data_IF_295684442078
#
_entry.id   IF_295684442078
#
_cell.length_a   1.000
_cell.length_b   1.000
_cell.length_c   1.000
_cell.angle_alpha   90.00
_cell.angle_beta   90.00
_cell.angle_gamma   90.00
#
_symmetry.space_group_name_H-M   'P 1'
#
loop_
_entity.id
_entity.type
_entity.pdbx_description
1 polymer ?
#
# COMPACT_ATOMS: atom_id res chain seq x y z
N UNK A 1 27.61 11.65 -59.02
CA UNK A 1 26.91 10.39 -58.77
C UNK A 1 27.39 9.68 -57.77
N UNK A 2 27.32 8.90 -56.48
CA UNK A 2 27.46 8.01 -55.95
C UNK A 2 26.73 7.80 -55.08
N UNK A 3 25.35 6.94 -54.77
CA UNK A 3 24.60 7.24 -53.66
C UNK A 3 24.90 6.08 -53.25
N UNK A 4 25.08 6.07 -51.73
CA UNK A 4 25.24 5.04 -50.76
C UNK A 4 23.93 5.12 -49.84
N UNK A 5 23.07 3.90 -49.69
CA UNK A 5 21.62 3.57 -48.95
C UNK A 5 22.81 2.63 -48.41
N UNK A 6 22.83 2.41 -47.01
CA UNK A 6 22.58 1.57 -46.00
C UNK A 6 21.94 1.14 -44.55
N UNK A 7 20.64 0.82 -44.55
CA UNK A 7 20.34 0.18 -43.33
C UNK A 7 20.02 0.86 -42.09
N UNK A 8 18.67 1.30 -41.68
CA UNK A 8 17.81 1.45 -40.61
C UNK A 8 18.40 -0.18 -39.63
N UNK A 9 18.40 0.25 -38.59
CA UNK A 9 18.82 -0.43 -37.16
C UNK A 9 17.94 0.55 -36.28
N UNK A 10 16.54 0.52 -36.10
CA UNK A 10 16.39 -1.09 -35.02
C UNK A 10 16.49 -0.50 -33.37
N UNK A 11 14.52 -0.54 -32.81
CA UNK A 11 14.84 0.06 -31.60
C UNK A 11 15.53 -0.85 -31.07
N UNK A 12 15.68 0.01 -29.76
CA UNK A 12 15.93 -0.02 -28.60
C UNK A 12 15.18 0.92 -27.30
N UNK A 13 13.77 0.71 -27.61
CA UNK A 13 12.87 1.08 -26.76
C UNK A 13 13.62 0.78 -24.98
N UNK A 14 14.83 1.57 -24.68
CA UNK A 14 15.09 1.00 -23.37
C UNK A 14 14.03 1.82 -22.59
N UNK A 15 13.24 0.66 -22.07
CA UNK A 15 12.28 1.14 -20.88
C UNK A 15 13.32 1.61 -19.60
N UNK A 16 13.83 2.50 -19.71
CA UNK A 16 14.62 3.12 -18.48
C UNK A 16 13.47 3.46 -17.55
N UNK A 17 12.98 2.68 -16.71
CA UNK A 17 12.19 3.26 -15.62
C UNK A 17 13.26 4.41 -15.05
N UNK A 18 12.21 5.54 -15.09
CA UNK A 18 12.65 6.91 -14.53
C UNK A 18 12.85 6.52 -12.89
N UNK A 19 14.08 6.80 -12.90
CA UNK A 19 14.01 7.01 -11.01
C UNK A 19 12.84 7.28 -10.03
N UNK A 20 12.17 6.52 -9.70
CA UNK A 20 11.04 6.98 -8.94
C UNK A 20 11.41 8.17 -8.48
N UNK A 21 10.94 9.23 -8.26
CA UNK A 21 11.58 10.55 -7.65
C UNK A 21 10.39 10.64 -6.18
N UNK A 22 11.23 10.90 -4.94
CA UNK A 22 11.16 10.89 -3.99
C UNK A 22 9.57 11.41 -3.34
N UNK A 23 8.97 10.46 -2.66
CA UNK A 23 7.39 10.69 -2.67
C UNK A 23 6.57 10.13 -3.61
N UNK A 24 6.74 9.09 -4.35
CA UNK A 24 5.78 9.21 -5.38
C UNK A 24 4.70 8.24 -4.62
N UNK A 25 5.06 7.51 -3.79
CA UNK A 25 4.19 6.06 -3.22
C UNK A 25 2.78 7.01 -2.37
N UNK A 26 2.97 8.51 -2.49
CA UNK A 26 1.51 9.16 -1.80
C UNK A 26 1.27 9.97 -2.49
N UNK A 27 2.62 10.79 -3.62
CA UNK A 27 1.62 11.21 -4.93
C UNK A 27 0.84 10.25 -5.90
N UNK A 28 -0.63 10.76 -5.70
CA UNK A 28 -1.65 9.49 -6.56
C UNK A 28 -1.36 10.88 -8.24
N UNK A 29 -1.38 9.82 -8.88
CA UNK A 29 -1.98 10.37 -10.45
C UNK A 29 -2.89 10.43 -10.55
N UNK A 30 -3.61 11.91 -10.96
CA UNK A 30 -4.96 12.91 -11.30
C UNK A 30 -5.75 11.09 -11.60
N UNK A 31 -5.67 10.33 -12.66
CA UNK A 31 -6.07 9.46 -13.36
C UNK A 31 -6.27 8.01 -12.79
N UNK A 32 -4.97 8.25 -11.82
CA UNK A 32 -4.61 6.28 -11.22
C UNK A 32 -5.80 5.67 -10.69
N UNK A 33 -5.87 4.31 -10.22
CA UNK A 33 -7.03 3.63 -9.28
C UNK A 33 -6.67 4.28 -8.19
N UNK A 34 -5.65 4.49 -7.62
CA UNK A 34 -5.41 4.96 -6.38
C UNK A 34 -5.84 6.05 -6.03
N UNK A 35 -5.78 7.21 -6.92
CA UNK A 35 -6.69 8.38 -7.19
C UNK A 35 -7.99 8.11 -6.86
N UNK A 36 -8.78 7.56 -7.90
CA UNK A 36 -9.95 7.29 -7.90
C UNK A 36 -10.32 6.43 -6.68
N UNK A 37 -10.07 5.73 -6.02
CA UNK A 37 -10.10 4.93 -4.91
C UNK A 37 -10.18 5.95 -3.68
N UNK A 38 -8.99 6.88 -3.58
CA UNK A 38 -9.39 7.79 -2.36
C UNK A 38 -9.78 9.02 -2.66
N UNK A 39 -10.37 9.61 -4.17
CA UNK A 39 -11.77 10.49 -3.98
C UNK A 39 -13.05 9.44 -3.78
N UNK A 40 -13.52 8.17 -4.02
CA UNK A 40 -14.61 8.08 -2.72
C UNK A 40 -14.17 7.67 -1.79
N UNK A 41 -13.27 7.74 -1.31
CA UNK A 41 -13.44 7.72 0.31
C UNK A 41 -13.05 9.07 0.90
N UNK A 42 -12.29 10.21 0.79
CA UNK A 42 -12.85 11.49 0.39
C UNK A 42 -14.00 12.38 0.54
N UNK A 43 -14.61 11.66 -0.45
CA UNK A 43 -15.89 12.44 -0.90
C UNK A 43 -15.82 13.56 -2.15
N UNK A 44 -14.67 13.54 -2.46
CA UNK A 44 -14.23 15.24 -3.29
C UNK A 44 -13.11 14.84 -4.10
N UNK A 45 -12.80 15.81 -5.56
CA UNK A 45 -11.79 15.40 -6.21
C UNK A 45 -10.75 16.82 -5.74
N UNK A 46 -10.80 17.88 -4.96
CA UNK A 46 -9.79 18.51 -3.93
C UNK A 46 -9.01 17.91 -2.57
N UNK A 47 -7.69 17.10 -2.56
CA UNK A 47 -7.94 16.43 -1.81
C UNK A 47 -6.03 16.95 -1.63
N UNK A 48 -5.98 17.30 -0.39
CA UNK A 48 -4.92 17.64 0.37
C UNK A 48 -4.14 16.29 0.80
N UNK A 49 -3.09 16.31 0.58
CA UNK A 49 -1.92 15.56 0.71
C UNK A 49 -0.62 15.60 1.95
N UNK A 50 -0.41 15.15 2.81
CA UNK A 50 0.18 15.03 3.87
C UNK A 50 1.08 14.07 4.09
N UNK A 51 2.58 14.19 3.42
CA UNK A 51 3.29 13.24 3.11
C UNK A 51 4.50 13.47 4.63
N UNK A 52 4.33 12.21 5.30
CA UNK A 52 5.17 12.19 6.81
C UNK A 52 6.20 11.61 6.39
N UNK A 53 6.52 10.50 5.52
CA UNK A 53 7.61 9.73 5.05
C UNK A 53 7.77 9.95 3.22
N UNK A 54 8.74 9.62 2.87
CA UNK A 54 9.09 9.63 1.30
C UNK A 54 9.38 7.74 1.50
N UNK A 55 9.36 7.35 -0.36
CA UNK A 55 9.62 6.08 -0.79
C UNK A 55 11.08 5.72 -0.16
N UNK A 56 12.08 6.56 0.02
CA UNK A 56 13.18 5.94 0.80
C UNK A 56 13.39 5.84 2.36
N UNK A 57 12.74 6.33 3.13
CA UNK A 57 12.24 6.41 4.55
C UNK A 57 11.50 5.22 4.74
N UNK A 58 10.66 4.52 3.82
CA UNK A 58 10.04 2.94 3.77
C UNK A 58 11.13 2.29 3.46
N UNK A 59 11.63 2.02 2.27
CA UNK A 59 12.73 1.19 1.81
C UNK A 59 13.62 1.09 3.43
N UNK A 60 14.60 2.50 3.86
CA UNK A 60 15.54 2.57 4.83
C UNK A 60 14.66 1.81 5.92
N UNK A 61 13.77 2.17 6.67
CA UNK A 61 12.94 1.65 7.65
C UNK A 61 12.98 0.25 7.71
N UNK A 62 12.24 -0.20 6.59
CA UNK A 62 11.81 -1.46 6.50
C UNK A 62 13.10 -1.91 6.77
N UNK A 63 14.09 -2.21 5.43
CA UNK A 63 15.26 -3.17 5.46
C UNK A 63 15.84 -2.85 7.10
N UNK A 64 16.38 -2.02 8.07
CA UNK A 64 16.27 -1.86 9.08
C UNK A 64 15.87 -2.19 10.38
N UNK A 65 14.88 -2.63 9.76
CA UNK A 65 14.06 -3.18 10.75
C UNK A 65 14.13 -4.97 10.85
N UNK A 66 14.67 -5.47 10.11
CA UNK A 66 14.76 -6.53 9.50
C UNK A 66 16.35 -7.41 9.93
N UNK A 67 17.14 -6.23 10.02
CA UNK A 67 18.57 -6.38 10.59
C UNK A 67 19.15 -6.91 11.70
N UNK A 68 19.73 -7.75 12.18
CA UNK A 68 19.57 -7.91 13.80
C UNK A 68 19.44 -7.05 15.14
N UNK A 69 18.85 -7.42 15.59
CA UNK A 69 18.23 -6.03 16.53
C UNK A 69 17.29 -5.25 16.57
N UNK A 70 16.58 -5.55 15.22
CA UNK A 70 15.62 -4.39 14.56
C UNK A 70 14.07 -4.55 14.93
N UNK A 71 14.14 -6.04 15.68
CA UNK A 71 12.64 -6.30 15.59
C UNK A 71 12.46 -6.12 17.31
N UNK A 72 13.17 -5.66 17.92
CA UNK A 72 12.84 -5.03 19.54
C UNK A 72 12.66 -3.75 19.52
N UNK A 73 12.93 -2.76 17.91
CA UNK A 73 13.02 -1.34 18.66
C UNK A 73 11.67 -0.56 17.23
N UNK A 74 11.21 -1.17 16.78
CA UNK A 74 9.87 -0.43 15.98
C UNK A 74 9.00 -1.43 15.41
N UNK A 75 7.54 -1.85 16.68
CA UNK A 75 6.38 -2.51 16.53
C UNK A 75 5.31 -1.28 15.85
N UNK A 76 5.46 -0.10 15.68
CA UNK A 76 4.69 0.54 14.81
C UNK A 76 4.95 0.66 13.79
N UNK A 77 3.99 0.62 12.82
CA UNK A 77 3.75 1.13 11.73
C UNK A 77 4.31 2.76 11.05
N UNK A 78 5.46 2.95 10.17
CA UNK A 78 5.78 3.96 9.40
C UNK A 78 4.44 4.37 8.74
N UNK A 79 3.94 5.77 9.60
CA UNK A 79 3.18 6.64 8.47
C UNK A 79 3.64 7.27 7.51
N UNK A 80 2.84 6.98 6.23
CA UNK A 80 3.46 7.58 5.22
C UNK A 80 2.94 9.03 4.74
N UNK A 81 1.62 8.59 4.82
CA UNK A 81 0.54 9.89 4.40
C UNK A 81 -0.19 10.09 4.98
N UNK A 82 -1.12 11.47 4.93
CA UNK A 82 -2.87 11.02 5.13
C UNK A 82 -3.07 11.97 3.87
N UNK A 83 -4.59 11.91 3.69
CA UNK A 83 -5.16 12.74 2.82
C UNK A 83 -6.24 13.28 3.46
N UNK A 84 -6.92 14.61 3.29
CA UNK A 84 -8.10 15.19 3.81
C UNK A 84 -8.95 16.24 2.52
N UNK A 85 -10.06 16.18 2.66
CA UNK A 85 -10.58 17.38 1.64
C UNK A 85 -9.81 18.68 2.24
N UNK A 86 -9.37 19.37 0.89
CA UNK A 86 -9.06 20.82 0.65
C UNK A 86 -10.02 22.01 1.66
N UNK A 87 -10.86 21.40 1.69
CA UNK A 87 -11.88 22.63 2.76
C UNK A 87 -12.05 22.25 3.79
N UNK A 88 -11.76 20.97 4.21
CA UNK A 88 -12.02 19.97 5.45
C UNK A 88 -11.49 21.47 7.14
N UNK A 89 -11.97 21.59 7.85
CA UNK A 89 -11.53 22.27 8.89
C UNK A 89 -11.07 21.12 9.96
N UNK A 90 -10.32 20.57 10.23
CA UNK A 90 -10.17 19.24 11.49
C UNK A 90 -8.91 18.76 11.07
N UNK A 91 -8.98 17.50 11.78
CA UNK A 91 -7.77 16.19 12.26
C UNK A 91 -8.04 15.44 12.00
N UNK A 92 -9.33 14.79 10.88
CA UNK A 92 -9.76 14.01 10.22
C UNK A 92 -8.85 13.85 9.04
N UNK A 93 -8.83 12.47 9.07
CA UNK A 93 -8.04 12.08 7.75
C UNK A 93 -8.02 10.63 7.28
N UNK A 94 -7.79 10.14 5.83
CA UNK A 94 -7.36 9.07 5.52
C UNK A 94 -5.86 8.82 6.01
N UNK A 95 -5.20 7.70 6.54
CA UNK A 95 -3.82 8.05 6.71
C UNK A 95 -3.38 6.70 6.40
N UNK A 96 -2.85 6.13 5.68
CA UNK A 96 -1.74 4.85 5.40
C UNK A 96 -0.27 5.13 6.28
N UNK A 97 0.15 3.51 6.26
CA UNK A 97 1.24 2.89 7.52
C UNK A 97 1.20 1.70 6.97
N UNK A 98 2.95 1.07 7.03
CA UNK A 98 3.38 0.40 6.89
C UNK A 98 4.34 -0.30 7.82
N UNK A 99 4.49 -1.75 7.86
CA UNK A 99 4.97 -2.15 8.97
C UNK A 99 5.66 -3.57 8.76
N UNK A 100 6.25 -4.20 9.55
CA UNK A 100 6.29 -5.78 9.50
C UNK A 100 5.57 -6.51 10.57
N UNK A 101 4.78 -7.37 10.32
CA UNK A 101 4.33 -8.39 11.17
C UNK A 101 5.30 -10.02 11.68
N UNK A 102 5.14 -10.04 12.44
CA UNK A 102 5.72 -11.61 12.83
C UNK A 102 4.79 -12.47 12.71
N UNK A 103 5.58 -13.60 11.89
CA UNK A 103 4.29 -14.54 11.63
C UNK A 103 3.20 -15.58 12.49
N UNK A 104 3.84 -15.40 13.72
CA UNK A 104 3.13 -15.64 15.02
C UNK A 104 2.02 -14.76 15.85
N UNK A 105 2.33 -13.34 15.26
CA UNK A 105 1.36 -12.42 15.71
C UNK A 105 0.14 -12.69 15.41
N UNK A 106 -0.92 -12.44 16.17
CA UNK A 106 -2.11 -12.35 15.46
C UNK A 106 -2.26 -10.81 15.96
N UNK A 107 -2.51 -10.28 14.76
CA UNK A 107 -2.68 -8.25 14.59
C UNK A 107 -4.33 -8.31 14.12
N UNK A 108 -5.09 -8.70 15.12
CA UNK A 108 -7.07 -8.44 14.52
C UNK A 108 -7.25 -6.76 14.92
N UNK A 109 -7.86 -6.82 14.04
CA UNK A 109 -8.79 -5.14 14.10
C UNK A 109 -9.74 -5.51 15.36
N UNK A 110 -9.83 -4.68 15.83
CA UNK A 110 -11.41 -4.28 17.14
C UNK A 110 -12.94 -4.39 16.43
N UNK A 111 -13.50 -4.61 17.37
CA UNK A 111 -14.77 -4.76 17.01
C UNK A 111 -15.75 -5.51 15.94
N UNK A 112 -16.28 -5.17 15.14
CA UNK A 112 -17.18 -6.30 13.84
C UNK A 112 -15.96 -6.04 12.37
N UNK A 113 -15.22 -7.35 12.54
CA UNK A 113 -14.53 -7.41 11.57
C UNK A 113 -14.88 -7.67 10.29
N UNK A 114 -14.59 -7.37 9.26
CA UNK A 114 -14.96 -8.35 7.85
C UNK A 114 -13.23 -8.68 7.07
N UNK A 115 -13.74 -10.18 6.78
CA UNK A 115 -12.51 -10.55 6.09
C UNK A 115 -12.39 -10.70 4.63
N UNK A 116 -11.29 -10.39 3.89
CA UNK A 116 -11.28 -10.64 2.52
C UNK A 116 -10.10 -11.21 2.13
N UNK A 117 -10.12 -12.31 1.07
CA UNK A 117 -8.92 -12.88 0.81
C UNK A 117 -9.01 -12.28 -1.01
N UNK A 118 -7.85 -11.39 -1.19
CA UNK A 118 -7.33 -10.87 -2.57
C UNK A 118 -5.95 -11.33 -3.00
N UNK A 119 -6.44 -12.25 -3.84
CA UNK A 119 -5.17 -12.59 -5.06
C UNK A 119 -4.16 -13.22 -3.60
N UNK A 120 -4.36 -14.12 -2.80
CA UNK A 120 -3.10 -14.65 -1.48
C UNK A 120 -2.75 -13.14 -0.26
N UNK A 121 -3.33 -12.23 -0.31
CA UNK A 121 -3.68 -11.45 0.70
C UNK A 121 -4.46 -11.05 1.43
N UNK A 122 -4.57 -11.38 2.44
CA UNK A 122 -5.39 -11.69 4.23
C UNK A 122 -5.84 -9.55 4.23
N UNK A 123 -6.98 -9.92 4.12
CA UNK A 123 -7.45 -8.38 4.68
C UNK A 123 -8.49 -8.46 5.65
N UNK A 124 -8.14 -7.97 6.95
CA UNK A 124 -9.11 -7.62 7.79
C UNK A 124 -9.52 -5.99 7.23
N UNK A 125 -10.88 -5.60 7.27
CA UNK A 125 -11.51 -4.22 7.46
C UNK A 125 -12.65 -4.28 8.60
N UNK A 126 -12.67 -3.19 9.27
CA UNK A 126 -14.09 -2.88 10.07
C UNK A 126 -14.44 -1.15 9.44
N UNK A 127 -15.25 -0.68 9.72
CA UNK A 127 -15.73 0.62 8.72
C UNK A 127 -14.90 1.56 9.06
N UNK A 128 -13.76 2.06 9.87
CA UNK A 128 -13.31 3.35 10.34
C UNK A 128 -11.48 2.81 9.72
N UNK A 129 -11.00 1.34 9.68
CA UNK A 129 -9.99 0.91 9.36
C UNK A 129 -9.47 -0.30 8.63
N UNK A 130 -8.85 -0.62 7.82
CA UNK A 130 -8.84 -1.74 6.90
C UNK A 130 -7.27 -2.01 6.98
N UNK A 131 -6.70 -3.41 7.37
CA UNK A 131 -5.57 -3.85 7.45
C UNK A 131 -5.20 -4.84 6.57
N UNK A 132 -3.80 -5.19 5.51
CA UNK A 132 -3.78 -5.93 4.92
C UNK A 132 -2.31 -6.73 4.97
N UNK A 133 -2.15 -8.09 5.05
CA UNK A 133 -1.02 -8.83 5.34
C UNK A 133 -0.37 -9.32 4.03
N UNK A 134 0.64 -9.17 3.57
CA UNK A 134 1.06 -10.02 2.51
C UNK A 134 2.62 -10.69 2.72
N UNK A 135 2.92 -11.89 1.78
CA UNK A 135 4.47 -12.04 1.51
C UNK A 135 5.28 -11.33 1.24
N UNK A 136 6.40 -10.24 1.32
CA UNK A 136 7.52 -9.53 1.07
C UNK A 136 8.50 -10.56 1.28
N UNK A 137 9.28 -11.01 0.30
CA UNK A 137 10.01 -11.86 -0.08
C UNK A 137 11.37 -10.52 -0.42
N UNK A 138 12.26 -9.80 0.26
CA UNK A 138 13.09 -9.08 0.11
C UNK A 138 14.68 -9.43 -0.36
N UNK A 139 15.14 -8.61 -1.19
CA UNK A 139 16.63 -9.21 -2.49
C UNK A 139 17.62 -9.85 -1.22
N UNK A 140 18.07 -10.55 -1.71
CA UNK A 140 20.01 -10.53 -1.43
C UNK A 140 20.13 -10.89 0.21
N UNK A 141 21.21 -10.23 1.19
CA UNK A 141 20.85 -10.15 2.39
C UNK A 141 19.40 -10.65 3.31
N UNK A 142 18.88 -9.88 2.72
CA UNK A 142 17.62 -9.67 3.95
C UNK A 142 16.24 -10.41 3.06
N UNK A 143 16.63 -11.86 2.32
CA UNK A 143 16.03 -12.74 1.71
C UNK A 143 15.69 -13.86 2.96
N UNK A 144 16.62 -14.01 3.94
CA UNK A 144 16.02 -14.96 5.29
C UNK A 144 15.20 -14.48 6.01
N UNK A 145 15.75 -12.86 6.75
CA UNK A 145 15.28 -12.17 7.78
C UNK A 145 13.48 -11.78 7.11
N UNK A 146 13.27 -10.95 6.01
CA UNK A 146 11.75 -10.55 5.31
C UNK A 146 11.33 -12.32 5.40
N UNK A 147 11.97 -13.60 5.01
CA UNK A 147 11.11 -14.59 5.15
C UNK A 147 9.88 -15.31 6.22
N UNK A 148 10.29 -14.73 7.63
CA UNK A 148 10.01 -14.64 8.74
C UNK A 148 8.73 -13.38 9.39
N UNK A 149 8.82 -12.60 8.47
CA UNK A 149 7.85 -12.09 8.69
C UNK A 149 6.63 -11.56 7.49
N UNK A 150 5.39 -10.93 7.58
CA UNK A 150 4.95 -10.62 6.70
C UNK A 150 4.77 -8.70 6.11
N UNK A 151 4.65 -8.21 5.40
CA UNK A 151 4.35 -7.25 5.14
C UNK A 151 2.98 -6.42 5.62
N UNK A 152 2.79 -5.53 6.43
CA UNK A 152 1.18 -4.99 6.88
C UNK A 152 1.33 -4.12 6.21
N UNK A 153 0.48 -3.50 5.55
CA UNK A 153 -0.17 -2.16 5.00
C UNK A 153 -1.35 -2.45 5.94
N UNK A 154 -1.86 -0.64 6.11
CA UNK A 154 -3.10 -0.52 7.15
C UNK A 154 -3.09 1.17 6.48
N UNK A 155 -4.40 1.00 6.22
CA UNK A 155 -5.46 2.52 6.04
C UNK A 155 -6.09 2.13 7.27
N UNK A 156 -6.32 3.95 7.53
CA UNK A 156 -7.57 4.47 8.79
C UNK A 156 -7.88 5.98 8.29
N UNK A 157 -9.46 5.55 8.24
CA UNK A 157 -10.52 6.37 7.86
C UNK A 157 -11.36 7.21 8.88
N UNK A 158 -10.40 7.85 9.52
CA UNK A 158 -11.18 8.94 10.90
C UNK A 158 -12.33 10.07 10.35
N UNK A 159 -12.06 10.42 8.79
CA UNK A 159 -13.44 10.91 8.09
C UNK A 159 -14.78 9.90 8.60
N UNK A 160 -14.64 8.92 8.82
CA UNK A 160 -16.32 7.98 8.84
C UNK A 160 -16.28 8.01 10.27
N UNK A 161 -15.72 8.77 11.57
CA UNK A 161 -16.07 8.36 12.53
C UNK A 161 -17.68 9.13 13.09
N UNK A 162 -18.37 8.68 13.14
CA UNK A 162 -19.76 8.99 13.61
C UNK A 162 -20.56 9.07 12.77
N UNK A 163 -20.43 8.19 11.63
CA UNK A 163 -21.18 8.10 10.47
C UNK A 163 -21.32 6.75 10.23
N UNK A 164 -22.65 6.62 9.82
CA UNK A 164 -23.04 5.05 9.07
C UNK A 164 -22.61 5.08 7.82
N UNK A 165 -21.27 3.49 7.76
CA UNK A 165 -21.32 3.08 6.93
C UNK A 165 -21.33 2.07 5.91
N UNK A 166 -21.24 2.59 5.10
CA UNK A 166 -22.36 1.71 3.71
C UNK A 166 -20.76 0.51 3.44
N UNK A 167 -21.11 -0.32 3.13
CA UNK A 167 -20.32 -1.83 2.58
C UNK A 167 -19.34 -1.49 1.79
N UNK A 168 -19.54 -0.42 0.31
CA UNK A 168 -19.49 -0.21 -0.47
C UNK A 168 -18.16 0.74 -0.04
N UNK A 169 -18.24 1.95 0.89
CA UNK A 169 -17.45 2.46 1.37
C UNK A 169 -15.97 1.57 2.02
N UNK A 170 -16.56 0.71 2.71
CA UNK A 170 -14.92 -0.59 3.19
C UNK A 170 -15.18 -1.50 2.00
N UNK A 171 -15.16 -1.51 0.96
CA UNK A 171 -15.03 -2.11 0.14
C UNK A 171 -13.91 -1.07 -0.75
N UNK A 172 -14.10 -0.36 -0.93
CA UNK A 172 -13.08 1.03 -1.64
C UNK A 172 -12.08 1.33 -0.85
N UNK A 173 -12.18 1.23 0.95
CA UNK A 173 -10.93 0.77 1.48
C UNK A 173 -9.76 0.20 1.41
N UNK A 174 -10.85 -0.80 1.03
CA UNK A 174 -9.51 -2.17 1.04
C UNK A 174 -8.93 -2.25 -0.23
N UNK A 175 -9.89 -1.59 -1.50
CA UNK A 175 -9.22 -1.44 -2.71
C UNK A 175 -8.14 -0.35 -2.33
N UNK A 176 -8.07 0.44 -1.87
CA UNK A 176 -7.33 1.56 -1.65
C UNK A 176 -6.31 0.94 -1.49
N UNK A 177 -6.20 0.38 -0.08
CA UNK A 177 -4.83 -0.44 0.77
C UNK A 177 -4.45 -1.26 0.06
N UNK A 178 -5.10 -2.29 -1.03
CA UNK A 178 -4.40 -2.85 -1.94
C UNK A 178 -3.41 -2.15 -2.68
N UNK A 179 -3.61 -1.52 -3.24
CA UNK A 179 -3.27 -0.93 -4.27
C UNK A 179 -1.93 0.01 -3.93
N UNK A 180 -2.32 0.75 -2.64
CA UNK A 180 -1.07 1.25 -2.17
C UNK A 180 0.01 0.27 -1.02
N UNK A 181 -0.25 -1.00 -0.74
CA UNK A 181 0.41 -2.09 -0.17
C UNK A 181 1.34 -2.56 -1.47
N UNK A 182 0.56 -2.41 -2.74
CA UNK A 182 1.79 -3.00 -4.42
C UNK A 182 2.01 -1.86 -4.18
N UNK A 183 2.52 -0.81 -4.31
CA UNK A 183 3.29 0.33 -4.70
C UNK A 183 4.39 0.09 -3.74
N UNK A 184 3.94 -0.20 -2.63
CA UNK A 184 5.50 -0.51 -1.16
C UNK A 184 5.90 -1.40 -1.13
N UNK A 185 5.26 -3.09 -2.27
CA UNK A 185 5.87 -3.89 -2.57
C UNK A 185 7.09 -3.54 -3.30
N UNK A 186 6.66 -3.20 -4.65
CA UNK A 186 7.40 -2.55 -5.78
C UNK A 186 8.49 -1.41 -5.26
N UNK A 187 8.27 -0.36 -3.97
CA UNK A 187 9.05 0.25 -3.77
C UNK A 187 10.24 -0.61 -2.83
N UNK A 188 9.92 -1.58 -2.35
CA UNK A 188 10.48 -2.67 -1.54
C UNK A 188 11.58 -2.77 -2.53
N UNK A 189 10.96 -3.84 -3.52
CA UNK A 189 11.24 -4.37 -4.55
C UNK A 189 11.41 -6.06 -3.85
N UNK A 190 9.93 -6.33 -3.57
CA UNK A 190 9.81 -7.63 -3.08
C UNK A 190 9.82 -8.55 -4.32
N UNK A 191 10.67 -9.60 -4.69
CA UNK A 191 11.10 -10.60 -5.85
C UNK A 191 9.59 -11.69 -6.14
N UNK A 192 8.59 -11.69 -4.83
CA UNK A 192 8.01 -12.79 -5.29
C UNK A 192 6.89 -11.91 -5.55
N UNK A 193 6.47 -10.66 -6.54
CA UNK A 193 5.45 -10.05 -6.61
C UNK A 193 4.04 -9.71 -5.72
N UNK A 194 3.60 -10.13 -4.84
CA UNK A 194 2.42 -10.38 -4.12
C UNK A 194 1.59 -9.91 -4.65
N UNK A 195 1.16 -8.56 -5.38
CA UNK A 195 0.05 -8.13 -5.12
C UNK A 195 -0.09 -7.81 -6.96
N UNK A 196 0.48 -8.70 -7.68
CA UNK A 196 0.66 -7.84 -9.20
C UNK A 196 -0.49 -7.97 -10.18
N UNK A 197 -1.92 -8.95 -9.83
CA UNK A 197 -2.97 -8.38 -9.59
C UNK A 197 -3.87 -7.75 -9.58
N UNK A 198 -5.17 -7.38 -10.27
CA UNK A 198 -5.74 -6.20 -9.67
C UNK A 198 -6.48 -6.70 -8.56
N UNK A 199 -6.53 -5.98 -7.59
CA UNK A 199 -7.95 -6.77 -6.55
C UNK A 199 -9.30 -6.92 -7.05
N UNK A 200 -9.82 -8.10 -6.76
CA UNK A 200 -10.83 -8.54 -6.98
C UNK A 200 -11.99 -8.17 -5.37
N UNK A 201 -12.44 -7.39 -5.02
CA UNK A 201 -13.16 -7.21 -3.65
C UNK A 201 -14.37 -7.88 -3.35
N UNK A 202 -14.67 -9.19 -3.21
CA UNK A 202 -15.12 -9.70 -2.82
C UNK A 202 -15.47 -10.03 -1.34
N UNK A 203 -16.30 -9.62 -0.57
CA UNK A 203 -15.93 -10.21 1.18
C UNK A 203 -15.77 -11.52 1.21
N UNK A 204 -15.43 -12.39 1.78
CA UNK A 204 -14.99 -13.66 1.99
C UNK A 204 -16.38 -14.20 3.11
N UNK A 205 -17.05 -15.38 2.98
CA UNK A 205 -17.88 -15.67 4.31
C UNK A 205 -17.29 -15.79 5.55
N UNK A 206 -17.99 -15.26 6.04
CA UNK A 206 -17.87 -15.29 7.91
C UNK A 206 -17.51 -16.85 8.09
N UNK A 207 -15.99 -17.02 8.77
CA UNK A 207 -16.06 -18.32 9.38
C UNK A 207 -17.06 -18.77 9.98
N UNK A 208 -17.07 -20.14 9.58
CA UNK A 208 -18.21 -20.76 10.44
C UNK A 208 -17.59 -21.50 11.56
N UNK A 209 -18.66 -20.72 12.47
CA UNK A 209 -18.45 -21.18 14.10
C UNK A 209 -17.87 -22.41 14.78
#
# INVERSE_FOLDING_TARGET
MVSLAIAVSGCTSGDTAEPRSNGELCRLGQDSAESTSLRGLVGGNDIRTEISNDDGDLVESMENWLKPGGAEKSALPLRMCSYRPEAATGARTVSLEFGWLPLDEANELPGQVRHYDLNGATVQANDINAKLTVPCRMPGDLGDPSAKVMLEGQVSNTLLIGTDVEQRTVDQQVTFLYLMTRRATEALGCENDPLAKDPVVEASPSPAA
#
